data_IF_032485063699
#
_entry.id   IF_032485063699
#
_cell.length_a   1.000
_cell.length_b   1.000
_cell.length_c   1.000
_cell.angle_alpha   90.00
_cell.angle_beta   90.00
_cell.angle_gamma   90.00
#
_symmetry.space_group_name_H-M   'P 1'
#
loop_
_entity.id
_entity.type
_entity.pdbx_description
1 polymer ?
#
# COMPACT_ATOMS: atom_id res chain seq x y z
N UNK A 1 2.37 4.13 -19.85
CA UNK A 1 3.08 4.74 -18.46
C UNK A 1 3.09 3.94 -17.11
N UNK A 2 3.98 3.47 -16.38
CA UNK A 2 4.11 2.26 -15.60
C UNK A 2 4.90 3.18 -13.73
N UNK A 3 3.80 3.00 -13.20
CA UNK A 3 4.52 3.46 -11.85
C UNK A 3 4.74 2.74 -10.63
N UNK A 4 5.63 2.72 -9.85
CA UNK A 4 6.31 1.84 -8.67
C UNK A 4 5.94 3.06 -7.16
N UNK A 5 4.80 2.83 -6.65
CA UNK A 5 5.09 3.12 -5.23
C UNK A 5 5.17 2.59 -4.16
N UNK A 6 6.62 2.63 -3.46
CA UNK A 6 7.34 1.89 -2.48
C UNK A 6 7.59 2.11 -1.69
N UNK A 7 7.39 1.93 -0.14
CA UNK A 7 7.53 2.66 0.92
C UNK A 7 7.29 2.07 2.16
N UNK A 8 7.11 2.63 3.25
CA UNK A 8 6.58 2.32 4.52
C UNK A 8 5.34 2.60 4.73
N UNK A 9 4.82 1.99 5.58
CA UNK A 9 2.92 1.72 5.90
C UNK A 9 2.92 3.41 6.31
N UNK A 10 1.78 4.04 6.51
CA UNK A 10 1.36 5.15 6.61
C UNK A 10 2.08 6.72 6.41
N UNK A 11 2.84 6.21 5.30
CA UNK A 11 3.88 7.41 5.31
C UNK A 11 3.10 8.13 3.84
N UNK A 12 1.96 7.95 3.41
CA UNK A 12 1.42 9.11 2.60
C UNK A 12 0.89 8.24 1.27
N UNK A 13 1.61 7.43 0.48
CA UNK A 13 1.62 6.65 -0.69
C UNK A 13 0.30 6.74 -1.36
N UNK A 14 -0.44 5.75 -1.03
CA UNK A 14 -2.38 5.60 -0.93
C UNK A 14 -2.90 7.06 -1.27
N UNK A 15 -2.36 8.32 -0.43
CA UNK A 15 -2.84 9.42 -1.05
C UNK A 15 -1.88 9.81 -2.01
N UNK A 16 -0.97 9.82 -2.25
CA UNK A 16 -0.28 10.31 -3.48
C UNK A 16 -0.43 9.28 -5.18
N UNK A 17 -0.98 8.27 -5.15
CA UNK A 17 -0.85 7.07 -5.89
C UNK A 17 -2.44 7.55 -6.37
N UNK A 18 -3.63 7.95 -5.45
CA UNK A 18 -4.90 8.29 -6.02
C UNK A 18 -4.62 9.86 -6.75
N UNK A 19 -4.54 10.75 -6.05
CA UNK A 19 -3.92 11.65 -6.77
C UNK A 19 -3.11 11.70 -8.15
N UNK A 20 -2.38 10.99 -8.20
CA UNK A 20 -1.46 10.80 -9.63
C UNK A 20 -2.49 9.78 -10.42
N UNK A 21 -3.24 8.66 -10.46
CA UNK A 21 -4.15 8.40 -11.24
C UNK A 21 -5.21 9.07 -11.24
N UNK A 22 -5.91 10.27 -10.47
CA UNK A 22 -6.61 11.26 -10.84
C UNK A 22 -6.06 12.21 -12.02
N UNK A 23 -4.88 12.60 -11.43
CA UNK A 23 -4.10 13.23 -12.59
C UNK A 23 -4.16 13.17 -14.20
N UNK A 24 -3.27 11.46 -14.30
CA UNK A 24 -3.09 11.29 -15.13
C UNK A 24 -4.50 9.95 -16.03
N UNK A 25 -4.92 10.06 -15.12
CA UNK A 25 -5.95 8.87 -15.87
C UNK A 25 -6.09 7.27 -15.90
N UNK A 26 -4.75 7.03 -15.09
CA UNK A 26 -4.36 5.76 -15.49
C UNK A 26 -5.15 5.06 -14.30
N UNK A 27 -5.10 3.48 -13.78
CA UNK A 27 -5.55 3.01 -13.19
C UNK A 27 -4.17 2.10 -12.00
N UNK A 28 -5.18 2.25 -10.82
CA UNK A 28 -3.97 2.02 -9.82
C UNK A 28 -4.72 1.16 -8.74
N UNK A 29 -3.61 0.17 -8.46
CA UNK A 29 -3.90 -1.15 -7.65
C UNK A 29 -3.22 -0.48 -6.71
N UNK A 30 -3.74 -0.31 -5.52
CA UNK A 30 -3.29 -0.88 -3.88
C UNK A 30 -2.90 -1.93 -3.24
N UNK A 31 -2.03 -2.66 -3.36
CA UNK A 31 -1.92 -4.21 -2.71
C UNK A 31 -2.36 -4.78 -1.96
N UNK A 32 -2.59 -3.34 -0.57
CA UNK A 32 -3.18 -3.52 0.75
C UNK A 32 -4.42 -4.10 0.27
N UNK A 33 -5.62 -3.58 -1.12
CA UNK A 33 -6.76 -4.00 -1.20
C UNK A 33 -6.95 -5.24 -1.46
N UNK A 34 -6.01 -6.11 -1.94
CA UNK A 34 -6.21 -7.84 -2.54
C UNK A 34 -5.03 -8.34 -1.37
N UNK A 35 -4.33 -8.30 -1.05
CA UNK A 35 -3.31 -8.44 0.11
C UNK A 35 -4.53 -9.39 1.10
N UNK A 36 -5.71 -8.29 1.66
CA UNK A 36 -6.29 -8.95 2.46
C UNK A 36 -7.57 -9.13 2.32
N UNK A 37 -8.35 -9.69 3.12
CA UNK A 37 -9.69 -10.02 2.62
C UNK A 37 -10.32 -9.60 3.70
N UNK A 38 -11.52 -9.64 4.10
CA UNK A 38 -12.48 -9.43 5.21
C UNK A 38 -11.61 -9.80 6.59
N UNK A 39 -11.97 -9.03 7.74
CA UNK A 39 -11.44 -8.95 8.95
C UNK A 39 -10.37 -8.99 8.84
N UNK A 40 -9.26 -8.27 7.82
CA UNK A 40 -7.87 -8.37 7.82
C UNK A 40 -7.01 -9.58 8.01
N UNK A 41 -7.49 -10.57 7.11
CA UNK A 41 -7.09 -12.03 6.89
C UNK A 41 -6.39 -12.36 5.71
N UNK A 42 -5.11 -12.49 5.93
CA UNK A 42 -4.18 -13.26 4.78
C UNK A 42 -5.07 -13.50 3.74
N UNK A 43 -4.98 -12.98 1.81
CA UNK A 43 -5.80 -13.61 1.11
C UNK A 43 -4.57 -14.54 0.82
N UNK A 44 -5.10 -15.55 -0.24
CA UNK A 44 -4.08 -16.96 -0.39
C UNK A 44 -3.07 -16.27 -2.08
N UNK A 45 -1.76 -16.14 -1.82
CA UNK A 45 -0.81 -15.98 -2.22
C UNK A 45 -1.12 -16.08 -3.71
N UNK A 46 -1.54 -16.71 -4.77
CA UNK A 46 -1.75 -17.08 -5.87
C UNK A 46 -2.73 -15.98 -6.28
N UNK A 47 -3.75 -15.94 -5.73
CA UNK A 47 -4.77 -14.82 -5.96
C UNK A 47 -3.93 -13.41 -5.80
N UNK A 48 -3.21 -13.04 -4.86
CA UNK A 48 -2.65 -11.69 -4.62
C UNK A 48 -1.73 -11.47 -5.82
N UNK A 49 -1.10 -12.90 -6.22
CA UNK A 49 0.37 -12.65 -7.61
C UNK A 49 -0.32 -12.55 -8.46
N UNK A 50 -1.99 -13.37 -8.90
CA UNK A 50 -2.17 -12.96 -10.24
C UNK A 50 -3.09 -11.74 -10.31
N UNK A 51 -3.94 -11.27 -9.28
CA UNK A 51 -4.05 -9.74 -9.31
C UNK A 51 -2.98 -8.61 -9.55
N UNK A 52 -1.73 -9.16 -9.18
CA UNK A 52 -0.77 -7.94 -9.38
C UNK A 52 -0.63 -8.46 -11.01
N UNK A 53 -0.06 -9.34 -11.39
CA UNK A 53 0.22 -9.90 -12.74
C UNK A 53 -1.01 -9.45 -13.61
N UNK A 54 -2.12 -9.48 -13.51
CA UNK A 54 -2.92 -8.53 -14.53
C UNK A 54 -2.88 -7.49 -14.03
N UNK A 55 -2.69 -6.86 -13.71
CA UNK A 55 -2.47 -5.16 -13.43
C UNK A 55 -1.37 -4.42 -13.84
N UNK A 56 -0.11 -5.20 -14.15
CA UNK A 56 1.25 -5.54 -14.98
C UNK A 56 1.30 -5.53 -16.08
N UNK A 57 0.16 -6.36 -16.45
CA UNK A 57 -0.06 -6.67 -18.51
C UNK A 57 -0.78 -5.58 -18.96
N UNK A 58 -1.30 -4.32 -18.17
CA UNK A 58 -1.66 -2.99 -18.80
C UNK A 58 -0.21 -1.83 -19.11
N UNK A 59 -1.05 -1.43 -20.29
CA UNK A 59 -0.21 -0.22 -20.93
C UNK A 59 0.17 0.73 -20.10
N UNK A 60 -0.89 0.75 -19.48
CA UNK A 60 -0.40 1.99 -18.15
C UNK A 60 -0.82 1.30 -16.87
N UNK A 61 0.04 1.81 -15.40
CA UNK A 61 -0.17 1.16 -14.29
C UNK A 61 0.32 1.99 -13.32
N UNK A 62 -0.69 2.20 -12.13
CA UNK A 62 0.26 2.46 -11.07
C UNK A 62 0.05 1.52 -9.67
N UNK A 63 1.23 1.11 -9.17
CA UNK A 63 0.78 -0.24 -8.38
C UNK A 63 1.46 0.59 -6.55
N UNK A 64 0.51 0.69 -5.84
CA UNK A 64 1.12 1.03 -4.70
C UNK A 64 0.83 -0.03 -3.84
N UNK A 65 2.61 -0.07 -3.36
CA UNK A 65 2.80 -1.27 -2.09
C UNK A 65 3.80 -2.22 -1.70
N UNK A 66 4.01 -2.40 -0.99
CA UNK A 66 5.26 -3.27 -0.66
C UNK A 66 5.08 -5.09 -0.70
N UNK A 67 5.41 -5.92 -2.00
CA UNK A 67 5.43 -6.79 -1.87
C UNK A 67 6.33 -7.66 -2.37
N UNK A 68 7.26 -8.03 -1.88
CA UNK A 68 9.12 -8.07 -2.50
C UNK A 68 8.90 -9.73 -3.23
N UNK A 69 8.11 -10.04 -3.17
CA UNK A 69 7.95 -11.59 -4.03
C UNK A 69 7.86 -10.78 -5.48
N UNK A 70 6.87 -10.25 -5.67
CA UNK A 70 6.91 -9.17 -7.35
C UNK A 70 7.79 -8.12 -7.13
N UNK A 71 8.63 -7.45 -6.41
CA UNK A 71 8.61 -6.49 -6.22
C UNK A 71 9.98 -6.23 -7.58
N UNK A 72 10.63 -6.95 -7.61
CA UNK A 72 11.77 -7.14 -8.38
C UNK A 72 11.07 -6.62 -10.33
N UNK A 73 9.73 -7.92 -10.70
CA UNK A 73 8.95 -7.87 -11.83
C UNK A 73 8.55 -6.26 -11.99
N UNK A 74 8.33 -5.78 -10.93
CA UNK A 74 7.30 -4.40 -11.09
C UNK A 74 8.28 -3.22 -11.24
N UNK A 75 9.50 -3.39 -10.40
CA UNK A 75 10.50 -2.52 -10.53
C UNK A 75 11.18 -2.56 -11.84
N UNK A 76 11.30 -3.47 -12.37
CA UNK A 76 11.88 -3.82 -13.80
C UNK A 76 10.62 -2.74 -15.22
N UNK A 77 9.44 -2.80 -14.86
CA UNK A 77 8.79 -3.19 -15.68
C UNK A 77 8.22 -1.09 -15.82
N UNK A 78 8.63 -0.72 -14.38
CA UNK A 78 8.48 0.89 -14.02
C UNK A 78 8.98 1.99 -15.11
N UNK A 79 8.63 2.98 -15.55
CA UNK A 79 8.95 3.86 -16.11
C UNK A 79 9.39 5.05 -14.66
N UNK A 80 8.77 4.93 -13.99
CA UNK A 80 8.71 5.61 -12.39
C UNK A 80 8.91 5.34 -11.07
N UNK A 81 9.74 5.13 -10.32
CA UNK A 81 9.84 4.52 -8.99
C UNK A 81 9.57 5.43 -7.88
N UNK A 82 8.45 5.69 -6.95
CA UNK A 82 8.25 6.46 -5.96
C UNK A 82 8.81 6.06 -4.62
N UNK A 83 9.58 6.35 -4.17
CA UNK A 83 10.25 5.64 -2.96
C UNK A 83 9.55 6.82 -1.21
N UNK A 84 8.60 6.43 -0.69
CA UNK A 84 8.67 6.86 -0.04
C UNK A 84 9.16 6.35 1.89
N UNK A 85 10.29 6.86 1.82
CA UNK A 85 11.23 6.45 2.94
C UNK A 85 11.24 7.67 3.91
N UNK A 86 10.20 8.20 4.71
CA UNK A 86 9.82 8.93 5.46
C UNK A 86 10.25 7.82 7.21
N UNK A 87 10.36 9.11 8.11
CA UNK A 87 10.65 8.56 9.02
C UNK A 87 9.47 8.34 10.00
N UNK A 88 10.12 7.53 11.25
CA UNK A 88 8.56 6.50 12.08
C UNK A 88 7.73 7.49 12.59
N UNK A 89 8.11 8.58 13.06
CA UNK A 89 7.49 9.84 13.22
C UNK A 89 6.77 10.21 12.41
N UNK A 90 7.18 10.79 11.29
CA UNK A 90 6.48 11.57 10.12
C UNK A 90 5.47 10.40 9.89
N UNK A 91 5.79 8.84 9.76
CA UNK A 91 4.56 8.02 9.35
C UNK A 91 3.66 7.76 10.76
N UNK A 92 4.06 7.88 11.77
CA UNK A 92 2.99 7.71 12.94
C UNK A 92 2.25 8.83 13.03
N UNK A 93 2.79 10.07 12.95
CA UNK A 93 1.67 11.70 12.89
C UNK A 93 1.06 11.11 11.42
N UNK A 94 1.28 10.47 10.44
CA UNK A 94 0.33 10.51 9.00
C UNK A 94 -0.83 9.50 9.47
N UNK A 95 -0.18 8.23 10.28
CA UNK A 95 -1.70 7.64 10.77
C UNK A 95 -2.52 8.35 11.85
N UNK A 96 -1.89 8.97 13.07
CA UNK A 96 -3.51 9.89 13.55
C UNK A 96 -4.10 10.70 12.84
N UNK A 97 -3.06 11.38 12.03
CA UNK A 97 -3.89 12.69 10.94
C UNK A 97 -5.00 11.58 9.96
N UNK A 98 -4.37 10.32 9.54
CA UNK A 98 -5.56 9.50 8.81
C UNK A 98 -6.71 9.06 9.85
N UNK A 99 -6.21 8.69 10.82
CA UNK A 99 -7.31 8.17 11.83
C UNK A 99 -8.42 9.44 12.20
N UNK A 100 -8.28 10.54 12.36
CA UNK A 100 -8.86 11.63 12.52
C UNK A 100 -10.00 12.07 11.44
N UNK A 101 -9.02 11.95 9.97
CA UNK A 101 -10.18 12.04 8.99
C UNK A 101 -10.89 11.10 8.29
N UNK A 102 -10.54 10.03 8.63
CA UNK A 102 -11.64 8.94 8.63
C UNK A 102 -12.61 8.25 9.43
N UNK A 103 -12.28 8.62 10.84
CA UNK A 103 -13.13 8.72 12.08
C UNK A 103 -14.63 8.35 11.61
N UNK A 104 -15.49 7.17 11.68
CA UNK A 104 -16.37 6.71 10.95
C UNK A 104 -16.97 6.74 9.88
N UNK A 105 -15.57 7.12 8.87
CA UNK A 105 -15.86 6.65 7.65
C UNK A 105 -15.12 5.54 6.86
N UNK A 106 -15.90 5.07 6.20
CA UNK A 106 -14.80 4.02 5.31
C UNK A 106 -14.05 4.51 4.12
N UNK A 107 -12.46 3.68 4.64
CA UNK A 107 -11.34 4.29 3.76
C UNK A 107 -11.75 3.47 2.19
N UNK A 108 -11.66 3.89 0.75
CA UNK A 108 -11.86 3.57 -0.32
C UNK A 108 -10.53 2.86 -0.99
N UNK A 109 -9.50 2.31 0.21
CA UNK A 109 -8.04 1.51 -0.06
C UNK A 109 -8.35 0.99 1.03
N UNK A 110 -9.33 0.05 1.79
CA UNK A 110 -9.31 -0.90 2.80
C UNK A 110 -10.13 -2.25 1.80
N UNK A 111 -10.17 -2.99 2.04
CA UNK A 111 -11.42 -4.33 2.45
C UNK A 111 -12.37 -3.53 2.83
N UNK A 112 -13.52 -4.48 2.20
CA UNK A 112 -14.86 -3.88 2.92
C UNK A 112 -15.32 -4.54 4.54
N UNK A 113 -15.94 -3.58 5.02
CA UNK A 113 -16.31 -4.06 6.33
C UNK A 113 -15.00 -3.67 7.27
N UNK A 114 -13.89 -3.09 7.22
CA UNK A 114 -12.79 -2.73 8.42
C UNK A 114 -12.80 -1.60 8.58
N UNK A 115 -13.59 -1.17 9.99
CA UNK A 115 -13.69 0.42 10.30
C UNK A 115 -12.38 1.10 10.61
N UNK A 116 -11.77 2.10 10.74
CA UNK A 116 -10.25 2.03 10.82
C UNK A 116 -10.17 2.47 12.38
N UNK A 117 -9.55 1.49 12.79
CA UNK A 117 -8.86 1.34 14.12
C UNK A 117 -7.48 1.80 15.01
N UNK A 118 -7.53 2.70 15.15
CA UNK A 118 -5.66 2.54 15.89
C UNK A 118 -5.16 1.63 16.51
N UNK A 119 -4.75 0.33 15.82
CA UNK A 119 -4.44 -0.68 16.83
C UNK A 119 -3.10 -0.80 16.91
N UNK A 120 -2.60 -1.17 18.18
CA UNK A 120 -1.40 -1.01 19.04
C UNK A 120 -0.36 -1.99 18.28
N UNK A 121 -0.63 -2.90 17.43
CA UNK A 121 -0.17 -3.82 17.09
C UNK A 121 0.73 -3.10 15.96
N UNK A 122 0.05 -2.27 14.63
CA UNK A 122 0.10 -1.68 14.28
C UNK A 122 0.88 -0.18 13.88
N UNK A 123 0.55 0.24 15.21
CA UNK A 123 1.32 1.24 15.96
C UNK A 123 2.91 0.57 16.03
N UNK A 124 2.76 -0.54 16.89
CA UNK A 124 4.33 -1.19 17.06
C UNK A 124 4.80 -1.52 15.81
N UNK A 125 3.83 -1.64 14.61
CA UNK A 125 5.10 -2.06 13.21
C UNK A 125 4.91 -0.56 12.42
N UNK A 126 4.70 0.63 12.60
CA UNK A 126 5.31 1.65 12.13
C UNK A 126 6.25 2.33 12.84
N UNK A 127 6.73 1.62 14.39
CA UNK A 127 7.76 2.46 15.09
C UNK A 127 8.69 1.87 15.42
N UNK A 128 8.37 0.51 15.26
CA UNK A 128 9.82 -0.44 15.33
C UNK A 128 9.29 -1.73 14.12
N UNK A 129 8.55 -2.51 14.12
CA UNK A 129 9.00 -4.18 14.01
C UNK A 129 9.05 -3.56 12.30
N UNK A 130 8.26 -3.37 11.71
CA UNK A 130 7.69 -2.66 10.01
C UNK A 130 9.35 -1.58 9.42
N UNK A 131 10.26 -1.66 10.55
CA UNK A 131 11.80 -0.82 9.91
C UNK A 131 12.95 -1.92 10.26
N UNK A 132 12.78 -2.93 10.84
CA UNK A 132 13.60 -3.90 10.53
C UNK A 132 14.18 -4.64 9.35
N UNK A 133 15.28 -4.78 9.07
CA UNK A 133 15.89 -5.03 7.58
C UNK A 133 14.91 -6.24 7.35
N UNK A 134 15.42 -7.11 8.39
CA UNK A 134 15.20 -8.69 7.92
C UNK A 134 13.60 -8.96 7.99
N UNK A 135 12.70 -7.84 7.78
CA UNK A 135 11.26 -7.74 7.95
C UNK A 135 10.80 -8.88 6.44
N UNK A 136 10.43 -10.32 6.79
CA UNK A 136 10.03 -10.80 5.48
C UNK A 136 8.45 -11.01 5.89
N UNK A 137 7.86 -10.36 6.27
CA UNK A 137 6.13 -10.41 5.83
C UNK A 137 5.65 -9.26 4.70
N UNK A 138 6.55 -9.04 4.43
CA UNK A 138 6.44 -7.70 2.73
C UNK A 138 6.92 -8.21 1.76
#
# INVERSE_FOLDING_TARGET
>A
MKIAVVGYSASGKSTFSKKLSAHYNIPVLHIDTIYFNENMTINDRTVTEGRIFDMMKKDHWIIDGTYRYLAQNRLEQADHIFLFNFGRWTCFFGLIRRYFKYRKKQRDTMALGNPERIDLSFVKWILWDGRKKDTKQL
#
